data_IF_494180002630
#
_entry.id   IF_494180002630
#
_cell.length_a   1.000
_cell.length_b   1.000
_cell.length_c   1.000
_cell.angle_alpha   90.00
_cell.angle_beta   90.00
_cell.angle_gamma   90.00
#
_symmetry.space_group_name_H-M   'P 1'
#
loop_
_entity.id
_entity.type
_entity.pdbx_description
1 polymer ?
#
# COMPACT_ATOMS: atom_id res chain seq x y z
N UNK A 1 -20.19 23.32 -2.39
CA UNK A 1 -19.21 24.26 -3.70
C UNK A 1 -17.96 22.74 -3.28
N UNK A 2 -18.79 22.04 -4.17
CA UNK A 2 -17.78 20.58 -4.95
C UNK A 2 -16.42 21.13 -5.77
N UNK A 3 -15.30 20.97 -5.37
CA UNK A 3 -14.06 20.36 -6.42
C UNK A 3 -13.38 19.13 -5.68
N UNK A 4 -13.62 17.88 -5.77
CA UNK A 4 -12.74 16.68 -4.94
C UNK A 4 -11.70 16.32 -6.32
N UNK A 5 -10.36 16.99 -5.26
CA UNK A 5 -8.77 16.13 -5.82
C UNK A 5 -8.56 16.14 -6.81
N UNK A 6 -7.49 17.76 -7.25
CA UNK A 6 -6.89 17.32 -7.82
C UNK A 6 -5.40 18.05 -7.35
N UNK A 7 -4.82 17.00 -6.82
CA UNK A 7 -3.77 17.24 -6.20
C UNK A 7 -1.92 18.55 -6.89
N UNK A 8 -1.80 19.22 -6.77
CA UNK A 8 -0.89 20.20 -7.11
C UNK A 8 0.24 19.58 -6.47
N UNK A 9 1.30 19.22 -6.89
CA UNK A 9 2.51 19.14 -5.93
C UNK A 9 3.86 20.43 -6.54
N UNK A 10 4.11 20.83 -5.71
CA UNK A 10 5.76 21.64 -5.36
C UNK A 10 6.72 20.86 -5.73
N UNK A 11 7.50 21.32 -5.62
CA UNK A 11 9.15 21.23 -5.13
C UNK A 11 9.42 22.36 -4.03
N UNK A 12 9.98 21.99 -2.54
CA UNK A 12 9.80 23.09 -1.90
C UNK A 12 11.57 23.65 -2.05
N UNK A 13 11.57 25.13 -2.13
CA UNK A 13 12.47 25.75 -0.84
C UNK A 13 11.30 26.68 -0.06
N UNK A 14 11.13 26.57 1.17
CA UNK A 14 9.63 27.25 1.78
C UNK A 14 10.39 28.76 2.36
N UNK A 15 9.67 29.77 2.10
CA UNK A 15 9.72 30.75 2.83
C UNK A 15 8.46 31.24 3.53
N UNK A 16 7.78 30.58 3.88
CA UNK A 16 6.45 30.13 4.99
C UNK A 16 5.51 29.01 5.09
N UNK A 17 5.65 28.56 6.08
CA UNK A 17 5.03 27.30 6.27
C UNK A 17 3.58 27.04 6.66
N UNK A 18 2.63 28.61 6.79
CA UNK A 18 1.22 28.15 7.23
C UNK A 18 0.31 28.06 6.26
N UNK A 19 0.37 27.76 4.92
CA UNK A 19 -0.38 27.21 3.66
C UNK A 19 -0.29 26.12 2.96
N UNK A 20 -0.12 24.64 4.09
CA UNK A 20 -0.31 22.97 2.98
C UNK A 20 -1.35 22.55 4.47
N UNK A 21 -2.12 22.43 3.99
CA UNK A 21 -3.45 21.75 4.36
C UNK A 21 -3.68 20.67 3.63
N UNK A 22 -3.63 19.18 4.12
CA UNK A 22 -4.07 18.20 3.91
C UNK A 22 -3.90 17.23 2.85
N UNK A 23 -2.53 16.48 2.71
CA UNK A 23 -1.80 15.64 2.47
C UNK A 23 -0.45 15.00 2.47
N UNK A 24 -0.06 15.23 4.16
CA UNK A 24 1.18 15.37 4.43
C UNK A 24 1.70 14.15 5.00
N UNK A 25 2.85 12.99 3.96
CA UNK A 25 2.96 12.10 5.08
C UNK A 25 4.55 13.07 5.44
N UNK A 26 4.53 12.78 6.57
CA UNK A 26 5.40 13.19 7.76
C UNK A 26 6.92 13.38 7.88
N UNK A 27 7.26 12.56 6.31
CA UNK A 27 8.61 12.03 6.29
C UNK A 27 9.19 12.88 4.75
N UNK A 28 8.49 12.83 4.13
CA UNK A 28 8.87 14.12 2.59
C UNK A 28 8.11 15.36 2.44
N UNK A 29 7.79 15.89 3.58
CA UNK A 29 6.79 17.11 3.95
C UNK A 29 7.83 18.21 3.66
N UNK A 30 9.32 18.20 3.74
CA UNK A 30 10.23 19.34 4.01
C UNK A 30 10.60 18.77 2.05
N UNK A 31 10.71 18.21 0.81
CA UNK A 31 11.01 18.03 -0.38
C UNK A 31 9.30 18.36 -1.19
N UNK A 32 8.54 18.34 -0.68
CA UNK A 32 7.48 18.71 -1.66
C UNK A 32 6.32 19.72 -0.86
N UNK A 33 5.66 20.44 -1.61
CA UNK A 33 4.58 21.38 -1.12
C UNK A 33 3.31 19.91 -1.95
N UNK A 34 2.44 19.73 -0.65
CA UNK A 34 1.29 19.13 -1.56
C UNK A 34 0.28 19.81 -1.23
N UNK A 35 -0.52 20.60 -2.26
CA UNK A 35 -2.17 21.49 -2.19
C UNK A 35 -3.21 20.85 -3.07
N UNK A 36 -4.68 21.29 -2.45
CA UNK A 36 -5.48 21.02 -3.62
C UNK A 36 -5.84 22.16 -4.23
N UNK A 37 -5.42 23.40 -3.82
CA UNK A 37 -5.49 24.53 -4.19
C UNK A 37 -5.26 24.97 -5.67
N UNK A 38 -6.44 25.14 -6.41
CA UNK A 38 -6.93 25.11 -8.01
C UNK A 38 -5.93 26.48 -8.47
N UNK A 39 -6.31 27.73 -7.64
CA UNK A 39 -5.32 28.80 -7.79
C UNK A 39 -3.62 28.65 -8.49
N UNK A 40 -3.29 27.22 -7.44
CA UNK A 40 -1.80 27.02 -7.95
C UNK A 40 -1.58 26.20 -9.03
N UNK A 41 -2.41 26.22 -9.81
CA UNK A 41 -2.12 24.88 -10.67
C UNK A 41 -0.71 25.82 -11.92
N UNK A 42 -0.66 27.32 -11.94
CA UNK A 42 -0.18 27.62 -12.80
C UNK A 42 1.36 27.36 -12.42
N UNK A 43 1.49 27.58 -11.15
CA UNK A 43 3.25 27.07 -10.20
C UNK A 43 3.49 25.95 -9.95
N UNK A 44 2.39 25.31 -10.21
CA UNK A 44 2.34 23.29 -9.52
C UNK A 44 3.77 23.22 -10.37
N UNK A 45 4.50 21.74 -10.32
CA UNK A 45 5.54 21.31 -10.98
C UNK A 45 4.74 19.74 -11.45
N UNK A 46 4.02 19.95 -11.08
CA UNK A 46 2.95 18.57 -11.91
C UNK A 46 1.46 18.52 -10.88
N UNK A 47 0.52 18.23 -11.59
CA UNK A 47 -0.74 18.16 -11.08
C UNK A 47 -1.56 16.46 -11.53
N UNK A 48 -1.59 15.67 -10.28
CA UNK A 48 -1.91 14.88 -9.85
C UNK A 48 -3.69 14.96 -9.93
N UNK A 49 -4.35 13.52 -11.16
CA UNK A 49 -5.92 13.78 -10.92
C UNK A 49 -6.20 12.03 -10.27
N UNK A 50 -6.81 11.98 -9.08
CA UNK A 50 -7.56 10.68 -8.60
C UNK A 50 -8.53 9.85 -9.55
N UNK A 51 -8.48 8.63 -9.97
CA UNK A 51 -9.22 8.11 -10.96
C UNK A 51 -10.50 8.35 -10.93
N UNK A 52 -10.35 7.87 -9.68
CA UNK A 52 -11.80 7.45 -8.89
C UNK A 52 -12.80 9.13 -9.00
N UNK A 53 -11.95 10.16 -8.87
CA UNK A 53 -12.94 11.46 -8.74
C UNK A 53 -12.78 12.14 -9.98
N UNK A 54 -12.61 11.48 -11.32
CA UNK A 54 -13.01 12.07 -12.51
C UNK A 54 -14.15 11.42 -13.38
N UNK A 55 -15.03 10.69 -12.36
CA UNK A 55 -16.26 10.38 -13.04
C UNK A 55 -17.22 11.75 -13.09
N UNK A 56 -17.73 12.07 -14.25
CA UNK A 56 -18.67 13.66 -14.07
C UNK A 56 -17.95 14.95 -13.65
N UNK A 57 -16.30 14.92 -13.71
CA UNK A 57 -15.95 16.10 -13.66
C UNK A 57 -15.37 16.77 -14.61
N UNK A 58 -15.58 17.86 -15.46
CA UNK A 58 -14.96 18.63 -16.58
C UNK A 58 -13.88 18.61 -15.56
N UNK A 59 -12.64 18.33 -16.67
CA UNK A 59 -11.19 18.83 -16.59
C UNK A 59 -10.70 20.19 -16.55
N UNK A 60 -10.04 20.73 -16.12
CA UNK A 60 -9.63 22.18 -15.99
C UNK A 60 -9.29 22.66 -18.08
N UNK A 61 -10.13 23.89 -18.23
CA UNK A 61 -10.13 23.96 -19.64
C UNK A 61 -8.70 24.68 -19.86
N UNK A 62 -7.93 25.18 -18.92
CA UNK A 62 -6.50 25.51 -18.98
C UNK A 62 -5.42 24.81 -18.33
N UNK A 63 -5.20 24.40 -19.49
CA UNK A 63 -3.63 23.37 -19.55
C UNK A 63 -2.28 24.19 -19.67
N UNK A 64 -1.67 24.46 -18.60
CA UNK A 64 -0.42 24.91 -18.37
C UNK A 64 0.94 24.21 -19.91
N UNK A 65 1.49 24.84 -20.40
CA UNK A 65 2.46 24.25 -20.78
C UNK A 65 4.07 23.80 -19.82
N UNK A 66 3.98 22.87 -19.99
CA UNK A 66 5.31 22.29 -19.11
C UNK A 66 4.75 21.95 -17.53
N UNK A 67 3.57 21.63 -17.38
CA UNK A 67 3.46 21.56 -16.19
C UNK A 67 2.42 19.96 -16.18
N UNK A 68 2.92 18.84 -16.72
CA UNK A 68 2.56 17.54 -16.81
C UNK A 68 1.14 17.08 -15.60
N UNK A 69 -0.07 16.30 -16.46
CA UNK A 69 -0.96 16.04 -15.82
C UNK A 69 -0.53 14.26 -15.17
N UNK A 70 -1.10 13.77 -14.35
CA UNK A 70 -0.94 12.00 -14.09
C UNK A 70 -1.87 11.62 -13.76
N UNK A 71 -2.23 10.50 -14.31
CA UNK A 71 -3.68 9.74 -13.80
C UNK A 71 -2.92 8.96 -12.41
N UNK A 72 -3.32 9.15 -11.34
CA UNK A 72 -3.23 8.36 -10.20
C UNK A 72 -4.40 7.04 -10.29
N UNK A 73 -4.28 5.75 -9.91
CA UNK A 73 -5.01 4.90 -10.13
C UNK A 73 -4.60 3.59 -8.71
N UNK A 74 -5.14 3.76 -8.01
CA UNK A 74 -5.06 3.04 -6.74
C UNK A 74 -5.51 2.15 -6.44
N UNK A 75 -6.83 1.81 -7.19
CA UNK A 75 -8.17 0.58 -7.08
C UNK A 75 -8.15 -0.54 -8.14
N UNK A 76 -8.48 -1.12 -8.35
CA UNK A 76 -8.15 -2.29 -9.48
C UNK A 76 -9.27 -2.08 -10.26
N UNK A 77 -8.88 -2.36 -11.53
CA UNK A 77 -9.39 -2.16 -12.77
C UNK A 77 -11.21 -3.10 -12.65
N UNK A 78 -11.42 -4.26 -12.12
CA UNK A 78 -12.96 -4.46 -11.99
C UNK A 78 -13.90 -3.61 -11.03
N UNK A 79 -13.34 -2.62 -9.88
CA UNK A 79 -14.07 -1.67 -9.18
C UNK A 79 -13.90 -0.62 -9.64
N UNK A 80 -13.16 0.00 -10.94
CA UNK A 80 -13.13 0.97 -11.19
C UNK A 80 -14.09 1.20 -12.85
N UNK A 81 -14.87 2.37 -12.79
CA UNK A 81 -15.61 2.13 -14.31
C UNK A 81 -14.78 3.51 -15.19
N UNK A 82 -14.14 2.59 -17.05
CA UNK A 82 -13.43 3.15 -17.46
C UNK A 82 -14.11 4.69 -17.55
N UNK A 83 -12.89 5.37 -18.03
CA UNK A 83 -13.13 6.50 -18.08
C UNK A 83 -13.66 7.14 -19.55
N UNK A 84 -14.59 8.34 -19.85
CA UNK A 84 -14.99 8.91 -21.24
C UNK A 84 -13.81 8.71 -22.14
N UNK A 85 -14.08 8.54 -23.37
CA UNK A 85 -12.93 8.31 -24.55
C UNK A 85 -12.42 9.86 -24.58
N UNK A 86 -12.73 11.06 -24.14
CA UNK A 86 -12.43 12.39 -24.08
C UNK A 86 -11.28 12.44 -23.01
N UNK A 87 -10.50 11.48 -21.94
CA UNK A 87 -9.96 11.94 -21.40
C UNK A 87 -8.50 10.86 -22.17
N UNK A 88 -8.41 10.37 -23.31
CA UNK A 88 -7.51 9.86 -23.85
C UNK A 88 -6.13 10.81 -24.76
N UNK A 89 -5.23 10.74 -24.37
CA UNK A 89 -4.36 11.68 -24.50
C UNK A 89 -4.32 12.70 -23.23
N UNK A 90 -4.79 12.79 -22.57
CA UNK A 90 -4.69 13.79 -21.82
C UNK A 90 -3.71 13.83 -20.38
N UNK A 91 -3.63 12.46 -20.38
CA UNK A 91 -2.67 12.53 -18.97
C UNK A 91 -1.31 12.31 -19.64
N UNK A 92 0.07 12.82 -19.33
CA UNK A 92 1.51 12.69 -19.56
C UNK A 92 1.55 11.64 -19.38
N UNK A 93 1.73 10.87 -17.97
CA UNK A 93 1.79 9.65 -17.53
C UNK A 93 0.98 9.21 -16.39
N UNK A 94 1.36 8.04 -15.75
CA UNK A 94 0.48 7.45 -14.87
C UNK A 94 1.83 7.04 -13.39
N UNK A 95 0.40 7.35 -12.65
CA UNK A 95 0.83 6.84 -10.89
C UNK A 95 -0.28 5.56 -10.67
N UNK A 96 0.03 4.29 -10.86
CA UNK A 96 -0.67 2.94 -10.34
C UNK A 96 0.24 1.46 -9.52
N UNK A 97 -0.81 0.78 -9.19
CA UNK A 97 -0.24 -0.44 -9.11
C UNK A 97 0.19 -1.24 -9.58
N UNK A 98 0.20 -1.08 -10.84
CA UNK A 98 0.71 -2.23 -12.12
C UNK A 98 1.56 -1.48 -12.41
N UNK A 99 2.85 -3.00 -13.06
CA UNK A 99 4.41 -2.89 -12.98
C UNK A 99 4.78 -1.88 -14.11
N UNK A 100 3.50 -1.70 -15.35
CA UNK A 100 3.63 -1.34 -16.48
C UNK A 100 3.17 0.68 -16.33
N UNK A 101 3.16 0.60 -14.81
CA UNK A 101 2.72 2.36 -14.69
C UNK A 101 4.63 3.35 -15.37
N UNK A 102 4.32 4.04 -15.11
CA UNK A 102 5.34 5.42 -14.74
C UNK A 102 6.17 5.55 -13.70
N UNK A 103 5.06 5.20 -12.89
CA UNK A 103 4.98 5.14 -11.29
C UNK A 103 4.57 4.22 -10.74
N UNK A 104 5.38 3.44 -10.01
CA UNK A 104 4.42 2.26 -9.40
C UNK A 104 5.28 1.72 -8.23
N UNK A 105 4.46 0.91 -7.16
CA UNK A 105 5.28 0.67 -5.75
C UNK A 105 6.22 -0.41 -6.13
N UNK A 106 7.65 -0.16 -5.28
CA UNK A 106 8.49 -1.20 -5.52
C UNK A 106 9.20 -1.23 -3.62
N UNK A 107 9.30 -2.48 -3.08
CA UNK A 107 9.27 -2.50 -1.39
C UNK A 107 10.66 -2.43 -1.32
N UNK A 108 11.65 -2.30 -1.90
CA UNK A 108 13.11 -2.23 -2.16
C UNK A 108 13.47 -0.81 -1.88
N UNK A 109 12.94 -0.38 -2.84
CA UNK A 109 13.00 1.23 -3.01
C UNK A 109 12.23 2.21 -2.13
N UNK A 110 10.85 1.83 -1.68
CA UNK A 110 10.59 2.78 -0.45
C UNK A 110 10.99 2.16 0.99
N UNK A 111 11.81 1.36 1.34
CA UNK A 111 12.42 1.08 2.23
C UNK A 111 14.26 0.46 1.97
N UNK A 112 15.14 1.27 2.69
CA UNK A 112 16.51 1.22 2.60
C UNK A 112 16.79 -0.34 3.05
N UNK A 113 17.89 -0.42 2.58
CA UNK A 113 18.33 -1.24 3.44
C UNK A 113 19.73 -1.11 4.20
N UNK A 114 19.33 -1.51 5.38
CA UNK A 114 20.44 -0.82 6.78
C UNK A 114 21.89 -1.59 6.18
N UNK A 115 22.68 -0.64 6.37
CA UNK A 115 24.13 -0.85 6.24
C UNK A 115 24.61 -1.78 7.21
N UNK A 116 24.40 -2.19 8.10
CA UNK A 116 24.61 -3.12 8.63
C UNK A 116 23.11 -4.30 9.32
N UNK A 117 23.10 -5.34 9.39
CA UNK A 117 22.31 -6.22 10.12
C UNK A 117 21.80 -5.88 11.63
N UNK A 118 20.45 -5.68 11.85
CA UNK A 118 20.16 -4.93 13.34
C UNK A 118 20.48 -6.32 14.31
N UNK A 119 21.52 -6.89 14.75
CA UNK A 119 22.06 -7.89 15.42
C UNK A 119 20.74 -7.60 16.81
N UNK A 120 20.70 -7.11 17.68
CA UNK A 120 19.27 -6.41 18.18
C UNK A 120 17.82 -7.16 18.00
N UNK A 121 17.50 -7.29 16.87
CA UNK A 121 16.19 -8.02 16.41
C UNK A 121 16.66 -9.27 16.35
N UNK A 122 16.10 -9.82 17.36
CA UNK A 122 15.91 -11.58 17.69
C UNK A 122 14.83 -11.65 17.46
N UNK A 123 14.58 -13.01 16.84
CA UNK A 123 13.41 -13.64 16.48
C UNK A 123 13.07 -13.88 17.82
N UNK A 124 11.39 -13.79 18.05
CA UNK A 124 10.60 -14.39 19.62
C UNK A 124 11.63 -14.01 21.16
N UNK A 125 12.04 -13.00 21.17
CA UNK A 125 11.43 -11.87 22.58
C UNK A 125 10.97 -11.03 22.77
N UNK A 126 10.39 -10.61 21.89
CA UNK A 126 8.85 -10.03 22.16
C UNK A 126 8.25 -10.75 22.79
N UNK A 127 7.66 -10.87 23.74
CA UNK A 127 6.19 -11.58 24.33
C UNK A 127 5.46 -11.42 22.92
N UNK A 128 5.34 -12.13 22.38
CA UNK A 128 3.66 -12.26 21.69
C UNK A 128 3.28 -13.17 22.55
N UNK A 129 2.80 -13.07 23.16
CA UNK A 129 1.86 -14.20 23.88
C UNK A 129 1.05 -14.78 22.93
N UNK A 130 1.31 -15.77 22.18
CA UNK A 130 0.51 -16.74 21.38
C UNK A 130 0.33 -17.88 22.28
N UNK A 131 -0.70 -17.69 23.20
CA UNK A 131 -1.57 -18.81 24.05
C UNK A 131 -1.28 -19.93 22.66
N UNK A 132 -0.97 -21.09 23.38
CA UNK A 132 -1.33 -22.74 22.90
C UNK A 132 -2.53 -22.84 22.70
N UNK A 133 -2.61 -22.70 21.13
CA UNK A 133 -3.92 -24.11 20.48
C UNK A 133 -4.96 -23.70 19.59
N UNK A 134 -4.69 -22.21 18.97
CA UNK A 134 -5.56 -21.55 17.83
C UNK A 134 -4.91 -21.08 16.57
N UNK A 135 -5.76 -20.86 15.67
CA UNK A 135 -5.41 -20.68 14.30
C UNK A 135 -5.88 -19.36 13.81
N UNK A 136 -5.74 -18.16 14.83
CA UNK A 136 -6.77 -16.58 14.53
C UNK A 136 -6.35 -16.34 13.52
N UNK A 137 -6.85 -16.17 12.49
CA UNK A 137 -6.32 -15.10 11.58
C UNK A 137 -7.53 -13.69 11.29
N UNK A 138 -7.00 -13.14 10.64
CA UNK A 138 -7.46 -11.75 10.81
C UNK A 138 -8.30 -10.97 9.34
N UNK A 139 -9.69 -11.15 8.57
CA UNK A 139 -9.93 -10.79 7.16
C UNK A 139 -10.75 -9.30 7.55
N UNK A 140 -11.02 -8.54 6.49
CA UNK A 140 -10.98 -7.27 5.98
C UNK A 140 -11.58 -8.01 4.37
N UNK A 141 -13.32 -8.01 4.68
CA UNK A 141 -14.42 -7.58 3.17
C UNK A 141 -13.99 -8.63 2.40
N UNK A 142 -14.49 -10.04 2.44
CA UNK A 142 -14.77 -11.31 1.85
C UNK A 142 -15.50 -12.42 1.68
N UNK A 143 -17.09 -12.14 1.99
CA UNK A 143 -18.28 -12.54 1.96
C UNK A 143 -18.27 -14.11 1.34
N UNK A 144 -17.29 -14.42 1.34
CA UNK A 144 -16.58 -15.69 0.47
C UNK A 144 -15.78 -17.07 1.09
N UNK A 145 -15.14 -16.28 1.62
CA UNK A 145 -13.45 -16.59 2.39
C UNK A 145 -14.21 -17.66 3.55
N UNK A 146 -15.05 -17.36 4.34
CA UNK A 146 -15.41 -18.15 5.20
C UNK A 146 -15.58 -19.56 5.27
N UNK A 147 -16.37 -19.99 3.99
CA UNK A 147 -16.19 -21.09 3.39
C UNK A 147 -14.58 -21.58 3.36
N UNK A 148 -13.42 -21.04 2.46
CA UNK A 148 -12.31 -21.73 2.52
C UNK A 148 -11.54 -21.57 3.66
N UNK A 149 -11.86 -21.94 5.33
CA UNK A 149 -11.59 -21.72 6.40
C UNK A 149 -12.33 -22.03 7.20
N UNK A 150 -13.27 -22.61 6.70
CA UNK A 150 -14.49 -23.98 7.76
C UNK A 150 -14.18 -24.61 8.98
N UNK A 151 -12.66 -25.08 8.85
CA UNK A 151 -11.99 -25.70 9.96
C UNK A 151 -11.49 -25.26 10.68
N UNK A 152 -11.19 -24.07 10.30
CA UNK A 152 -10.30 -22.85 11.54
C UNK A 152 -10.70 -21.80 12.05
N UNK A 153 -10.20 -21.87 13.10
CA UNK A 153 -10.72 -20.48 13.66
C UNK A 153 -10.72 -19.16 13.21
N UNK A 154 -11.25 -18.47 11.83
CA UNK A 154 -11.05 -17.29 11.67
C UNK A 154 -12.04 -16.50 12.42
N UNK A 155 -11.22 -15.03 12.56
CA UNK A 155 -12.14 -14.08 12.98
C UNK A 155 -12.02 -12.82 12.14
N UNK A 156 -12.95 -12.51 11.82
CA UNK A 156 -13.11 -11.34 11.05
C UNK A 156 -13.28 -9.97 11.44
N UNK A 157 -13.07 -9.18 10.63
CA UNK A 157 -12.86 -7.31 11.52
C UNK A 157 -13.84 -6.65 10.35
N UNK A 158 -13.75 -5.77 10.88
CA UNK A 158 -14.66 -4.97 10.09
C UNK A 158 -16.35 -4.67 9.51
N UNK A 159 -16.87 -4.00 8.37
CA UNK A 159 -17.97 -3.99 8.29
C UNK A 159 -18.95 -4.98 8.08
N UNK A 160 -18.08 -6.13 7.35
CA UNK A 160 -18.55 -7.51 7.15
C UNK A 160 -18.48 -8.15 8.44
N UNK A 161 -18.08 -7.84 9.75
CA UNK A 161 -18.47 -9.18 10.93
C UNK A 161 -18.85 -8.03 12.26
N UNK A 162 -19.18 -9.40 12.78
CA UNK A 162 -19.91 -9.29 14.18
C UNK A 162 -19.03 -8.78 15.16
N UNK A 163 -17.38 -8.82 14.87
CA UNK A 163 -16.25 -8.33 16.14
C UNK A 163 -16.42 -6.31 15.55
N UNK A 164 -15.64 -5.76 16.44
CA UNK A 164 -15.33 -4.71 15.77
C UNK A 164 -13.75 -4.27 16.41
N UNK A 165 -13.58 -3.46 15.18
CA UNK A 165 -11.99 -3.58 15.15
C UNK A 165 -12.00 -2.31 14.39
N UNK A 166 -11.79 -0.98 15.34
CA UNK A 166 -11.82 0.43 14.21
C UNK A 166 -10.15 0.76 13.38
N UNK A 167 -10.61 0.57 12.02
CA UNK A 167 -9.08 0.47 10.96
C UNK A 167 -8.39 2.10 11.62
N UNK A 168 -7.48 1.53 12.35
CA UNK A 168 -6.37 2.56 13.26
C UNK A 168 -5.06 1.42 14.01
N UNK A 169 -4.64 2.51 14.21
CA UNK A 169 -2.99 1.92 14.39
C UNK A 169 -3.42 1.02 15.88
N UNK A 170 -4.13 1.41 17.03
CA UNK A 170 -4.01 0.95 18.28
C UNK A 170 -5.06 -0.57 17.82
N UNK A 171 -5.94 -0.69 17.30
CA UNK A 171 -6.52 -1.70 16.89
C UNK A 171 -5.72 -2.77 16.23
N UNK A 172 -5.15 -2.48 14.93
CA UNK A 172 -4.07 -3.46 14.82
C UNK A 172 -3.20 -4.14 15.13
N UNK A 173 -2.34 -2.94 16.10
CA UNK A 173 -1.37 -3.56 17.27
C UNK A 173 -2.01 -4.36 18.59
N UNK A 174 -3.02 -4.21 18.92
CA UNK A 174 -3.67 -5.51 19.55
C UNK A 174 -3.72 -6.76 18.65
N UNK A 175 -4.22 -6.87 17.47
CA UNK A 175 -4.46 -7.88 16.82
C UNK A 175 -2.89 -7.97 16.43
N UNK A 176 -2.07 -7.65 16.38
CA UNK A 176 -0.84 -8.39 16.32
C UNK A 176 -0.13 -9.05 17.58
N UNK A 177 -1.13 -8.57 19.02
CA UNK A 177 -0.29 -9.36 19.97
C UNK A 177 -1.13 -10.91 20.47
N UNK A 178 -2.12 -11.02 19.37
CA UNK A 178 -3.26 -11.98 19.57
C UNK A 178 -2.95 -13.11 18.45
N UNK A 179 -2.89 -12.58 17.40
CA UNK A 179 -2.94 -13.21 15.67
C UNK A 179 -1.57 -13.20 15.40
N UNK A 180 -1.10 -14.47 14.76
CA UNK A 180 -0.20 -14.83 13.81
C UNK A 180 -0.22 -15.04 12.65
N UNK A 181 -1.56 -14.96 12.08
CA UNK A 181 -1.86 -14.78 10.40
C UNK A 181 -2.37 -13.46 10.21
N UNK A 182 -2.25 -12.86 9.30
CA UNK A 182 -3.07 -11.92 8.49
C UNK A 182 -3.63 -12.10 7.49
N UNK A 183 -4.59 -12.21 6.81
CA UNK A 183 -5.25 -11.88 5.59
C UNK A 183 -5.67 -10.73 4.34
N UNK A 184 -4.56 -10.40 4.18
CA UNK A 184 -4.23 -9.42 3.07
C UNK A 184 -4.61 -10.10 1.75
N UNK A 185 -6.03 -9.96 1.96
CA UNK A 185 -7.13 -10.57 0.76
C UNK A 185 -7.10 -9.35 -0.58
N UNK A 186 -6.91 -9.53 -1.48
CA UNK A 186 -7.41 -8.44 -1.94
C UNK A 186 -9.20 -8.44 -3.11
N UNK A 187 -9.16 -7.42 -3.17
CA UNK A 187 -10.98 -6.68 -3.39
C UNK A 187 -11.12 -7.58 -4.60
N UNK A 188 -9.69 -7.78 -5.83
CA UNK A 188 -10.08 -8.72 -6.99
C UNK A 188 -9.03 -8.80 -7.42
N UNK A 189 -8.87 -10.25 -8.52
CA UNK A 189 -7.80 -10.62 -9.01
C UNK A 189 -7.34 -9.92 -9.92
N UNK A 190 -6.43 -8.71 -10.25
CA UNK A 190 -6.49 -7.75 -10.91
C UNK A 190 -4.15 -8.18 -11.07
N UNK A 191 -3.69 -8.25 -12.20
CA UNK A 191 -2.18 -8.28 -12.60
C UNK A 191 -1.69 -7.00 -11.59
N UNK A 192 -0.69 -6.93 -10.79
CA UNK A 192 0.20 -6.39 -9.95
C UNK A 192 -0.99 -5.74 -9.14
N UNK A 193 -1.87 -5.86 -8.76
CA UNK A 193 -2.98 -5.44 -7.98
C UNK A 193 -2.77 -6.05 -5.89
N UNK A 194 -1.76 -5.48 -5.79
CA UNK A 194 -1.23 -5.81 -4.23
C UNK A 194 -1.57 -4.27 -3.77
N UNK A 195 -1.72 -4.10 -2.64
CA UNK A 195 -2.06 -2.66 -2.21
C UNK A 195 -1.81 -2.60 -0.77
N UNK A 196 -1.88 -1.75 0.29
CA UNK A 196 -1.60 -1.24 1.30
C UNK A 196 -1.61 -3.22 2.31
N UNK A 197 -2.55 -3.83 2.15
CA UNK A 197 -2.81 -4.76 2.76
C UNK A 197 -2.10 -5.40 3.42
N UNK A 198 -1.40 -6.07 2.77
CA UNK A 198 0.41 -7.06 3.36
C UNK A 198 1.33 -6.48 4.52
N UNK A 199 0.81 -4.68 4.54
CA UNK A 199 1.57 -3.78 4.99
C UNK A 199 1.11 -3.63 6.90
N UNK A 200 -0.54 -3.84 6.80
CA UNK A 200 -0.93 -4.30 8.08
C UNK A 200 -0.06 -5.77 9.13
N UNK A 201 0.16 -7.02 8.15
CA UNK A 201 0.56 -8.05 8.73
C UNK A 201 2.27 -7.51 8.92
N UNK A 202 2.48 -6.98 8.16
CA UNK A 202 4.42 -6.54 8.68
C UNK A 202 4.46 -5.79 9.31
N UNK A 203 3.63 -4.88 9.46
CA UNK A 203 4.03 -3.43 10.37
C UNK A 203 3.51 -3.99 12.18
N UNK A 204 2.67 -5.02 12.11
CA UNK A 204 1.83 -5.43 13.25
C UNK A 204 2.22 -6.88 13.56
N UNK A 205 3.59 -7.27 13.44
CA UNK A 205 3.98 -9.20 13.58
C UNK A 205 3.37 -9.90 13.09
N UNK A 206 2.48 -9.88 12.32
CA UNK A 206 1.95 -10.65 11.63
C UNK A 206 1.99 -11.15 10.29
N UNK A 207 2.23 -12.55 10.03
CA UNK A 207 2.69 -12.58 8.48
C UNK A 207 1.25 -13.00 7.76
N UNK A 208 1.46 -12.15 6.95
CA UNK A 208 0.26 -11.70 6.09
C UNK A 208 0.11 -13.05 4.82
N UNK A 209 -0.92 -13.73 5.03
CA UNK A 209 -1.34 -14.71 3.43
C UNK A 209 -1.85 -13.73 2.85
N UNK A 210 -1.28 -13.78 1.68
CA UNK A 210 -1.48 -12.74 0.11
C UNK A 210 -2.69 -14.06 -0.83
N UNK A 211 -3.48 -12.60 -0.97
CA UNK A 211 -4.25 -13.62 -2.43
C UNK A 211 -4.24 -12.53 -3.38
N UNK A 212 -3.40 -12.70 -3.97
CA UNK A 212 -3.24 -11.12 -4.95
C UNK A 212 -3.02 -11.73 -6.16
N UNK A 213 -2.83 -11.15 -7.63
CA UNK A 213 -2.21 -11.66 -8.68
C UNK A 213 -1.18 -10.36 -8.39
N UNK A 214 0.10 -10.84 -9.51
CA UNK A 214 1.19 -9.83 -9.41
C UNK A 214 2.73 -10.31 -8.90
N UNK A 215 3.52 -9.71 -9.33
CA UNK A 215 5.01 -10.40 -8.78
C UNK A 215 5.65 -9.90 -7.52
N UNK A 216 5.18 -10.31 -6.44
CA UNK A 216 5.25 -10.62 -5.03
C UNK A 216 6.64 -10.20 -4.47
N UNK A 217 7.39 -11.23 -5.68
CA UNK A 217 9.06 -10.64 -4.91
C UNK A 217 9.36 -8.73 -5.09
N UNK A 218 8.60 -8.19 -5.98
CA UNK A 218 9.36 -6.74 -6.12
C UNK A 218 8.44 -6.20 -4.81
N UNK A 219 6.91 -6.61 -4.65
CA UNK A 219 6.42 -5.41 -3.90
C UNK A 219 6.11 -5.88 -2.52
N UNK A 220 7.11 -7.21 -2.10
CA UNK A 220 7.22 -7.43 -0.44
C UNK A 220 8.42 -7.79 -0.04
N UNK A 221 8.93 -7.37 1.32
CA UNK A 221 10.21 -8.11 1.55
C UNK A 221 10.26 -9.14 1.54
N UNK A 222 11.45 -9.74 0.87
CA UNK A 222 11.70 -11.41 1.18
C UNK A 222 11.59 -12.06 2.14
N UNK A 223 10.99 -13.17 1.69
CA UNK A 223 10.64 -14.08 2.35
C UNK A 223 9.73 -13.61 3.72
N UNK A 224 8.41 -12.68 3.81
CA UNK A 224 7.96 -12.10 4.44
C UNK A 224 6.25 -12.62 4.40
N UNK A 225 5.76 -13.44 3.18
CA UNK A 225 4.55 -13.64 3.47
C UNK A 225 4.20 -15.14 2.56
N UNK A 226 3.03 -15.65 2.96
CA UNK A 226 2.58 -17.07 2.42
C UNK A 226 1.26 -16.43 1.03
N UNK A 227 2.17 -16.64 0.00
CA UNK A 227 1.20 -16.60 -1.28
C UNK A 227 -0.19 -17.61 -1.16
N UNK A 228 -1.03 -17.06 -0.92
CA UNK A 228 -2.19 -18.45 -1.34
C UNK A 228 -2.39 -18.63 -2.64
N UNK A 229 -2.24 -17.97 -4.00
CA UNK A 229 -2.25 -18.72 -4.83
C UNK A 229 -0.95 -19.63 -5.59
N UNK A 230 0.08 -19.91 -4.58
CA UNK A 230 1.17 -21.04 -4.96
C UNK A 230 0.26 -22.13 -4.37
N UNK A 231 -0.52 -22.25 -3.83
CA UNK A 231 -0.96 -23.50 -3.65
C UNK A 231 -2.13 -24.46 -4.24
N UNK A 232 -2.08 -25.68 -4.73
CA UNK A 232 -2.98 -26.38 -5.79
C UNK A 232 -4.20 -25.90 -4.76
N UNK A 233 -4.45 -26.21 -3.88
CA UNK A 233 -5.33 -26.90 -3.21
C UNK A 233 -5.59 -26.14 -1.83
N UNK A 234 -7.17 -25.76 -1.41
CA UNK A 234 -6.97 -24.77 0.21
C UNK A 234 -6.56 -25.49 0.85
N UNK A 235 -6.83 -27.08 1.15
CA UNK A 235 -6.07 -27.88 2.05
C UNK A 235 -4.60 -27.68 2.37
N UNK A 236 -4.19 -27.42 1.22
CA UNK A 236 -2.20 -27.39 0.88
C UNK A 236 -2.22 -25.91 1.99
N UNK A 237 -2.59 -24.76 1.63
CA UNK A 237 -2.78 -24.07 2.36
C UNK A 237 -2.92 -23.82 3.78
N UNK A 238 -4.40 -24.53 3.86
CA UNK A 238 -4.16 -24.65 5.45
C UNK A 238 -3.04 -25.75 5.96
N UNK A 239 -2.83 -26.71 5.50
CA UNK A 239 -2.02 -27.46 6.34
C UNK A 239 -0.50 -26.55 6.30
N UNK A 240 -0.14 -25.60 5.23
CA UNK A 240 1.23 -25.06 5.31
C UNK A 240 0.74 -23.86 6.64
N UNK A 241 -0.51 -23.49 6.94
CA UNK A 241 -0.12 -22.10 8.00
C UNK A 241 -0.39 -22.79 9.20
N UNK A 242 -1.13 -24.35 9.11
CA UNK A 242 -0.65 -25.28 10.75
C UNK A 242 0.44 -25.82 10.74
N UNK A 243 1.06 -25.68 10.01
CA UNK A 243 2.78 -26.31 10.04
C UNK A 243 2.94 -25.34 10.70
N UNK A 244 3.14 -23.74 10.23
CA UNK A 244 3.84 -22.62 10.61
C UNK A 244 3.59 -22.15 11.95
N UNK A 245 1.93 -22.36 12.22
CA UNK A 245 1.60 -22.19 13.50
C UNK A 245 1.62 -23.05 15.12
N UNK A 246 2.53 -24.39 14.41
CA UNK A 246 3.00 -25.13 15.16
C UNK A 246 4.14 -25.44 15.10
N UNK A 247 5.42 -24.80 14.61
CA UNK A 247 6.67 -25.17 14.62
C UNK A 247 7.56 -23.39 14.69
N UNK A 248 7.50 -22.80 15.68
CA UNK A 248 7.84 -21.63 15.73
C UNK A 248 9.32 -20.94 15.00
N UNK A 249 9.81 -22.25 14.76
CA UNK A 249 11.20 -21.53 14.30
C UNK A 249 10.76 -21.18 13.18
N UNK A 250 10.18 -21.84 11.98
CA UNK A 250 9.49 -21.95 10.66
C UNK A 250 8.95 -20.67 10.49
N UNK A 251 7.70 -20.14 11.43
CA UNK A 251 7.17 -19.26 11.21
C UNK A 251 7.81 -17.98 11.48
N UNK A 252 8.63 -18.11 12.05
CA UNK A 252 9.27 -16.70 12.43
C UNK A 252 10.88 -16.52 11.64
N UNK A 253 10.96 -17.42 10.54
CA UNK A 253 11.85 -16.78 9.53
C UNK A 253 11.30 -15.81 8.61
N UNK A 254 9.79 -15.69 8.65
CA UNK A 254 9.04 -14.94 7.96
C UNK A 254 9.46 -13.46 8.53
N UNK A 255 9.76 -13.13 9.63
CA UNK A 255 10.08 -11.63 10.45
C UNK A 255 11.84 -11.45 10.06
N UNK A 256 12.37 -11.97 9.46
CA UNK A 256 13.87 -12.16 9.50
C UNK A 256 14.62 -11.14 8.45
N UNK A 257 13.50 -10.65 7.67
CA UNK A 257 13.82 -9.58 6.97
C UNK A 257 14.07 -7.78 7.41
N UNK A 258 13.25 -8.12 8.73
CA UNK A 258 13.16 -6.94 9.68
C UNK A 258 14.31 -6.87 10.03
N UNK A 259 15.64 -7.34 9.69
CA UNK A 259 16.93 -7.07 10.76
C UNK A 259 17.73 -6.04 9.18
N UNK A 260 17.18 -6.58 8.18
CA UNK A 260 17.81 -5.82 6.87
C UNK A 260 17.40 -4.30 6.45
N UNK A 261 16.06 -4.25 6.72
CA UNK A 261 15.19 -2.78 6.00
C UNK A 261 15.32 -1.70 7.51
N UNK A 262 15.33 -0.41 6.95
CA UNK A 262 15.47 0.67 7.71
C UNK A 262 13.20 1.01 7.93
N UNK A 263 13.14 0.48 9.17
CA UNK A 263 11.49 0.51 8.92
C UNK A 263 10.74 1.67 9.91
N UNK A 264 11.53 2.43 10.26
CA UNK A 264 11.60 4.29 10.88
C UNK A 264 9.95 4.66 10.33
N UNK A 265 9.99 4.74 9.09
CA UNK A 265 9.02 5.15 8.59
C UNK A 265 7.80 4.26 8.43
N UNK A 266 6.38 4.74 8.54
CA UNK A 266 5.36 3.89 8.16
C UNK A 266 4.88 3.74 7.10
N UNK A 267 4.55 2.64 6.57
CA UNK A 267 4.39 1.85 5.26
C UNK A 267 3.73 2.91 3.86
N UNK A 268 2.52 3.95 4.74
CA UNK A 268 1.80 5.10 3.85
C UNK A 268 2.86 5.84 3.48
N UNK A 269 3.51 6.43 4.59
CA UNK A 269 4.21 7.32 4.44
C UNK A 269 5.28 7.34 3.26
N UNK A 270 6.70 6.12 3.96
CA UNK A 270 7.15 5.83 2.65
C UNK A 270 6.67 5.29 1.31
N UNK A 271 5.78 4.93 0.95
CA UNK A 271 4.65 4.47 -0.39
C UNK A 271 4.42 6.07 -0.89
N UNK A 272 4.05 6.93 -0.32
CA UNK A 272 3.84 8.23 -0.81
C UNK A 272 5.20 8.78 -1.05
N UNK A 273 5.92 9.28 -0.42
CA UNK A 273 7.38 9.63 -0.32
C UNK A 273 8.38 9.36 -1.72
N UNK A 274 8.01 8.01 -1.64
CA UNK A 274 8.52 7.26 -2.88
C UNK A 274 8.00 7.69 -4.37
N UNK A 275 6.55 7.81 -4.11
CA UNK A 275 6.20 8.03 -5.29
C UNK A 275 6.10 9.63 -6.15
N UNK A 276 6.22 10.19 -4.71
CA UNK A 276 6.51 11.78 -4.90
C UNK A 276 7.74 11.77 -5.68
N UNK A 277 8.56 11.60 -5.50
CA UNK A 277 10.27 11.25 -6.21
C UNK A 277 10.33 10.78 -7.15
N UNK A 278 9.47 9.72 -7.41
CA UNK A 278 9.15 9.15 -8.95
C UNK A 278 8.74 10.03 -9.95
N UNK A 279 7.37 10.91 -9.62
CA UNK A 279 6.51 11.72 -9.95
C UNK A 279 7.98 12.55 -10.66
N UNK A 280 8.51 13.40 -9.21
CA UNK A 280 9.73 14.59 -9.66
C UNK A 280 10.68 14.08 -10.94
N UNK A 281 11.30 12.81 -10.67
CA UNK A 281 11.89 12.31 -12.12
C UNK A 281 11.49 12.29 -13.56
N UNK A 282 10.36 11.78 -13.10
CA UNK A 282 9.51 11.53 -14.77
C UNK A 282 8.82 13.06 -15.06
N UNK A 283 8.76 13.76 -14.07
CA UNK A 283 8.31 15.32 -14.43
C UNK A 283 9.51 15.87 -15.04
N UNK A 284 10.73 15.86 -14.23
CA UNK A 284 12.11 16.57 -15.10
C UNK A 284 12.52 16.04 -16.43
N UNK A 285 12.38 14.32 -16.56
CA UNK A 285 12.67 13.79 -18.19
C UNK A 285 11.63 14.66 -19.17
N UNK A 286 10.41 14.79 -18.74
CA UNK A 286 9.61 15.41 -19.71
C UNK A 286 9.72 16.58 -19.63
N UNK A 287 10.11 17.56 -18.80
CA UNK A 287 10.77 19.18 -19.10
C UNK A 287 11.49 19.20 -19.46
N UNK A 288 12.76 18.06 -20.18
CA UNK A 288 14.07 18.09 -20.62
C UNK A 288 13.72 18.06 -22.51
N UNK A 289 12.58 17.23 -22.39
CA UNK A 289 12.40 16.47 -24.04
C UNK A 289 11.31 18.12 -24.63
N UNK A 290 10.82 19.09 -24.14
CA UNK A 290 9.89 20.15 -24.10
C UNK A 290 11.35 21.27 -24.93
#
# INVERSE_FOLDING_TARGET
MDIRSSLSIHTTVPSDPEKAESFNPPECTREFIITSNKSLHSEADVVIFQYVNLKGVALPTKRYPGVPWVLALQESSINTRPLPKSFNGVFNFTWSLRGDSEVHHNFDQMYPRLEKRDEKWIYGKTKLNLQRGLCPTVEWNLANVEDLFRNWKLDSFGGCSHKSCVRNESCFSNLGKEYKFYMALENSLCVDYITEKPSHGWVHNMVPIIYALGNKTMLSPPNSYVDALEFKTMKGLADRIKFLANNPKEYFKYFEWKSVYDLKTPFASSYHCYAFREIRKVTELIRRKE
#
